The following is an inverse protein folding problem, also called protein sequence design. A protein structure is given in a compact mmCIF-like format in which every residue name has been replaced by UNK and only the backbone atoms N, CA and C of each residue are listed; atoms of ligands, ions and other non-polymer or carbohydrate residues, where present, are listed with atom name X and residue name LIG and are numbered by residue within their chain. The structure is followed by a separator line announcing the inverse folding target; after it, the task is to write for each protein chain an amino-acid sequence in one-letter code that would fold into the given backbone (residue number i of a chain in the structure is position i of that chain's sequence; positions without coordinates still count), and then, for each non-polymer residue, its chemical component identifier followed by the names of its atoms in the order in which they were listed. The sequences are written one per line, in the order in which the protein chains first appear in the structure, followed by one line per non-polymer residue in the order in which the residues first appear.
data_IF_563164310403
#
_entry.id   IF_563164310403
#
_cell.length_a   1.000
_cell.length_b   1.000
_cell.length_c   1.000
_cell.angle_alpha   90.00
_cell.angle_beta   90.00
_cell.angle_gamma   90.00
#
_symmetry.space_group_name_H-M   'P 1'
#
loop_
_entity.id
_entity.type
_entity.pdbx_description
1 polymer ?
#
# COMPACT_ATOMS: atom_id res chain seq x y z
N UNK A 1 -5.60 1.22 14.64
CA UNK A 1 -5.76 2.89 13.83
C UNK A 1 -4.32 2.83 13.85
N UNK A 2 -4.39 3.46 12.63
CA UNK A 2 -3.24 4.15 11.91
C UNK A 2 -2.28 4.83 13.21
N UNK A 3 -2.35 6.00 13.38
CA UNK A 3 -2.45 6.56 14.61
C UNK A 3 -1.39 6.11 15.68
N UNK A 4 -2.19 5.21 16.38
CA UNK A 4 -1.40 3.97 16.78
C UNK A 4 -0.13 3.31 16.38
N UNK A 5 0.19 3.47 15.27
CA UNK A 5 1.37 2.73 14.79
C UNK A 5 2.48 4.26 14.91
N UNK A 6 2.16 5.41 15.04
CA UNK A 6 3.52 6.33 15.44
C UNK A 6 3.82 5.94 16.81
N UNK A 7 3.47 5.13 17.84
CA UNK A 7 4.18 4.68 18.67
C UNK A 7 4.81 3.45 18.41
N UNK A 8 6.18 3.16 18.95
CA UNK A 8 6.77 2.16 18.33
C UNK A 8 6.81 1.15 19.67
N UNK A 9 6.14 0.82 20.17
CA UNK A 9 5.89 0.21 21.50
C UNK A 9 4.83 -0.77 20.94
N UNK A 10 3.61 -0.29 20.60
CA UNK A 10 2.57 -0.70 19.85
C UNK A 10 2.80 -1.58 18.49
N UNK A 11 3.75 -1.16 17.57
CA UNK A 11 4.24 -2.11 16.55
C UNK A 11 4.60 -2.97 17.39
N UNK A 12 5.81 -3.08 18.14
CA UNK A 12 6.47 -4.30 18.88
C UNK A 12 5.39 -5.15 19.62
N UNK A 13 4.41 -5.19 20.01
CA UNK A 13 3.16 -5.83 20.38
C UNK A 13 2.92 -6.43 19.46
N UNK A 14 2.43 -5.70 18.62
CA UNK A 14 1.80 -6.27 16.81
C UNK A 14 2.79 -7.20 16.47
N UNK A 15 4.14 -7.28 16.67
CA UNK A 15 5.34 -8.04 16.21
C UNK A 15 5.40 -8.97 16.60
N UNK A 16 5.56 -9.50 17.94
CA UNK A 16 5.39 -9.86 18.71
C UNK A 16 4.10 -11.07 18.83
N UNK A 17 2.77 -10.34 19.08
CA UNK A 17 1.79 -11.36 18.04
C UNK A 17 1.90 -12.27 17.36
N UNK A 18 2.90 -11.34 16.34
CA UNK A 18 2.90 -12.93 15.33
C UNK A 18 4.03 -13.58 14.69
N UNK A 19 5.03 -13.11 15.58
CA UNK A 19 6.02 -14.20 15.02
C UNK A 19 6.74 -14.16 16.68
N UNK A 20 7.23 -15.28 17.27
CA UNK A 20 7.75 -15.67 18.65
C UNK A 20 9.27 -15.85 18.33
N UNK A 21 9.83 -15.54 19.97
CA UNK A 21 11.30 -15.92 19.74
C UNK A 21 11.96 -14.51 19.46
N UNK A 22 11.32 -13.82 19.04
CA UNK A 22 12.20 -12.50 18.89
C UNK A 22 12.87 -11.32 20.53
N UNK A 23 13.44 -10.75 20.17
CA UNK A 23 13.66 -9.64 21.03
C UNK A 23 13.55 -8.46 20.44
N UNK A 24 12.01 -8.41 20.94
CA UNK A 24 11.43 -6.64 20.75
C UNK A 24 11.87 -5.12 20.62
N UNK A 25 12.75 -5.11 21.72
CA UNK A 25 13.41 -4.20 21.88
C UNK A 25 14.36 -3.54 20.97
N UNK A 26 14.98 -4.91 20.02
CA UNK A 26 15.75 -4.56 19.04
C UNK A 26 15.20 -3.67 17.93
N UNK A 27 13.78 -3.44 18.11
CA UNK A 27 13.07 -2.44 17.16
C UNK A 27 13.16 -1.16 17.51
N UNK A 28 14.21 -0.26 18.20
CA UNK A 28 13.95 0.95 18.35
C UNK A 28 14.18 1.79 17.63
N UNK A 29 14.52 1.56 16.92
CA UNK A 29 14.74 2.89 15.93
C UNK A 29 13.65 3.06 14.37
N UNK A 30 13.44 4.20 14.11
CA UNK A 30 12.30 4.57 13.02
C UNK A 30 12.95 4.61 11.27
N UNK A 31 12.89 3.51 10.78
CA UNK A 31 13.54 3.84 9.51
C UNK A 31 12.68 4.84 8.34
N UNK A 32 13.67 5.49 7.47
CA UNK A 32 12.97 6.98 6.77
C UNK A 32 11.46 5.92 6.59
N UNK A 33 10.42 6.68 6.73
CA UNK A 33 8.90 6.65 5.72
C UNK A 33 8.91 6.95 4.71
N UNK A 34 8.09 6.09 3.50
CA UNK A 34 7.85 6.47 2.71
C UNK A 34 6.24 7.24 2.56
N UNK A 35 5.64 8.01 1.44
CA UNK A 35 4.59 8.63 1.22
C UNK A 35 4.10 7.52 0.07
N UNK A 36 2.62 6.83 -0.01
CA UNK A 36 2.06 6.17 -0.99
C UNK A 36 1.40 7.02 -1.58
N UNK A 37 1.58 7.64 -2.59
CA UNK A 37 0.53 7.90 -3.80
C UNK A 37 -0.64 6.94 -3.76
N UNK A 38 -2.06 7.68 -3.34
CA UNK A 38 -2.77 6.84 -3.16
C UNK A 38 -4.60 7.58 -4.00
N UNK A 39 -5.32 7.07 -4.35
CA UNK A 39 -6.12 7.80 -4.91
C UNK A 39 -7.47 7.67 -3.89
N UNK A 40 -7.97 8.89 -4.04
CA UNK A 40 -9.17 9.24 -2.85
C UNK A 40 -10.43 9.11 -4.00
N UNK A 41 -11.46 8.58 -3.43
CA UNK A 41 -12.90 8.50 -3.95
C UNK A 41 -13.37 9.69 -3.89
N UNK A 42 -13.66 10.73 -4.11
CA UNK A 42 -14.73 11.96 -4.05
C UNK A 42 -15.50 12.27 -3.52
N UNK A 43 -16.67 10.91 -3.56
CA UNK A 43 -17.90 11.38 -3.46
C UNK A 43 -18.18 9.96 -1.69
N UNK A 44 -17.60 9.23 -1.60
CA UNK A 44 -17.29 8.24 -0.10
C UNK A 44 -15.79 9.25 0.44
N UNK A 45 -15.38 9.45 -0.05
CA UNK A 45 -14.07 10.02 0.71
C UNK A 45 -13.03 8.71 1.33
N UNK A 46 -13.08 7.84 0.59
CA UNK A 46 -12.87 6.43 1.05
C UNK A 46 -11.20 6.36 0.07
N UNK A 47 -10.12 5.81 0.58
CA UNK A 47 -9.06 5.26 -0.30
C UNK A 47 -9.22 3.98 -1.00
N UNK A 48 -9.25 4.13 -2.14
CA UNK A 48 -8.60 2.81 -3.16
C UNK A 48 -7.84 2.13 -2.75
N UNK A 49 -8.26 0.96 -2.69
CA UNK A 49 -7.07 0.23 -2.13
C UNK A 49 -6.33 -0.51 -3.21
N UNK A 50 -7.48 -0.89 -4.55
CA UNK A 50 -6.21 -1.38 -5.48
C UNK A 50 -6.26 -0.19 -6.85
N UNK A 51 -5.58 -0.97 -8.10
CA UNK A 51 -5.55 0.10 -8.93
C UNK A 51 -6.74 0.07 -9.99
N UNK A 52 -6.83 1.21 -10.27
CA UNK A 52 -8.24 1.54 -11.01
C UNK A 52 -7.89 1.57 -13.06
N UNK A 53 -8.19 0.96 -13.62
CA UNK A 53 -8.31 0.44 -14.76
C UNK A 53 -9.39 1.76 -15.94
N UNK A 54 -9.33 2.67 -16.48
CA UNK A 54 -10.04 3.44 -17.04
C UNK A 54 -9.46 3.80 -18.94
N UNK A 55 -10.97 3.52 -19.41
CA UNK A 55 -10.09 3.68 -21.08
C UNK A 55 -10.94 4.59 -21.61
N UNK A 56 -10.77 4.73 -22.90
CA UNK A 56 -11.42 6.22 -23.42
C UNK A 56 -11.08 5.54 -25.29
N UNK A 57 -11.34 6.48 -26.64
CA UNK A 57 -11.17 5.60 -27.49
C UNK A 57 -9.46 6.10 -28.10
N UNK A 58 -8.68 6.55 -27.10
CA UNK A 58 -7.33 6.52 -27.64
C UNK A 58 -6.34 6.56 -26.49
N UNK A 59 -6.76 6.62 -25.05
CA UNK A 59 -6.48 6.10 -23.89
C UNK A 59 -6.46 5.27 -23.18
N UNK A 60 -5.68 4.92 -22.25
CA UNK A 60 -5.61 3.80 -21.30
C UNK A 60 -5.03 4.43 -19.94
N UNK A 61 -5.46 4.38 -18.97
CA UNK A 61 -5.38 4.84 -17.91
C UNK A 61 -4.97 3.84 -16.68
N UNK A 62 -4.02 3.52 -16.18
CA UNK A 62 -3.83 2.93 -14.87
C UNK A 62 -3.58 4.00 -13.75
N UNK A 63 -4.75 3.87 -13.02
CA UNK A 63 -4.48 5.23 -11.85
C UNK A 63 -4.42 3.95 -10.36
N UNK A 64 -3.50 4.71 -9.30
CA UNK A 64 -3.04 3.92 -8.01
C UNK A 64 -2.21 2.72 -8.13
N UNK A 65 -1.41 2.60 -9.05
CA UNK A 65 -0.47 1.96 -9.46
C UNK A 65 0.44 1.43 -8.37
N UNK A 66 0.87 2.10 -7.74
CA UNK A 66 1.67 1.64 -6.34
C UNK A 66 1.38 1.07 -6.01
N UNK A 67 2.24 -0.50 -5.92
CA UNK A 67 1.74 -1.88 -4.71
C UNK A 67 1.50 -2.70 -5.60
N UNK A 68 0.20 -2.56 -6.27
CA UNK A 68 -0.21 -3.67 -7.19
C UNK A 68 0.76 -3.80 -8.96
N UNK A 69 1.05 -2.59 -9.46
CA UNK A 69 1.49 -2.81 -10.41
C UNK A 69 2.84 -3.07 -10.31
N UNK A 70 3.64 -3.04 -9.43
CA UNK A 70 4.71 -3.28 -8.94
C UNK A 70 4.72 -5.44 -9.02
N UNK A 71 3.82 -5.85 -8.58
CA UNK A 71 3.51 -6.80 -8.35
C UNK A 71 2.93 -7.81 -9.54
N UNK A 72 2.30 -6.99 -10.55
CA UNK A 72 1.02 -7.34 -11.37
C UNK A 72 1.28 -6.78 -12.86
N UNK A 73 2.27 -6.51 -12.93
CA UNK A 73 3.19 -5.88 -14.52
C UNK A 73 2.81 -6.34 -15.69
N UNK A 74 2.92 -7.51 -15.85
CA UNK A 74 2.74 -8.32 -16.90
C UNK A 74 1.10 -8.65 -17.00
N UNK A 75 0.27 -8.85 -16.16
CA UNK A 75 -1.07 -8.94 -16.81
C UNK A 75 -1.22 -7.46 -16.41
N UNK A 76 -0.78 -6.45 -16.66
CA UNK A 76 -1.10 -5.09 -16.68
C UNK A 76 -0.77 -4.74 -18.22
N UNK A 77 0.16 -5.40 -18.49
CA UNK A 77 0.82 -5.18 -20.21
C UNK A 77 -0.32 -5.89 -20.91
N UNK A 78 -0.84 -7.44 -20.61
CA UNK A 78 -1.95 -7.90 -21.44
C UNK A 78 -3.11 -6.90 -21.17
N UNK A 79 -3.60 -6.40 -20.57
CA UNK A 79 -4.69 -5.56 -20.30
C UNK A 79 -4.65 -4.43 -21.12
N UNK A 80 -2.98 -3.97 -21.28
CA UNK A 80 -2.91 -2.70 -22.14
C UNK A 80 -3.16 -2.74 -24.12
N UNK A 81 -2.71 -4.29 -23.93
CA UNK A 81 -3.13 -4.69 -25.50
C UNK A 81 -4.44 -5.51 -25.78
N UNK A 82 -5.09 -5.26 -24.93
CA UNK A 82 -7.25 -5.53 -25.36
C UNK A 82 -7.20 -4.35 -25.82
#
# INVERSE_FOLDING_TARGET
SEMKKYRMEHLQELAGELVSGIDLKKFSQWTRPGIRAQLVEKKTLSLVQDFVVERDEKSLHFLNAVSPAFTSAFAMVKEALL
#
